data_IF_342029677648
#
_entry.id   IF_342029677648
#
_cell.length_a   1.000
_cell.length_b   1.000
_cell.length_c   1.000
_cell.angle_alpha   90.00
_cell.angle_beta   90.00
_cell.angle_gamma   90.00
#
_symmetry.space_group_name_H-M   'P 1'
#
loop_
_entity.id
_entity.type
_entity.pdbx_description
1 polymer ?
#
# COMPACT_ATOMS: atom_id res chain seq x y z
N UNK A 1 5.62 15.91 7.12
CA UNK A 1 5.92 16.30 5.74
C UNK A 1 5.78 15.83 4.63
N UNK A 2 4.75 15.12 3.99
CA UNK A 2 5.01 14.53 3.01
C UNK A 2 5.82 14.89 1.80
N UNK A 3 6.78 13.90 1.69
CA UNK A 3 7.74 13.71 0.37
C UNK A 3 7.37 12.82 -0.36
N UNK A 4 7.32 13.60 -1.76
CA UNK A 4 7.47 12.50 -2.74
C UNK A 4 8.72 12.69 -4.02
N UNK A 5 9.28 12.04 -3.98
CA UNK A 5 10.08 11.71 -4.61
C UNK A 5 10.55 10.80 -5.92
N UNK A 6 10.28 12.16 -7.10
CA UNK A 6 10.27 11.82 -8.64
C UNK A 6 11.95 10.68 -8.69
N UNK A 7 11.77 9.56 -8.99
CA UNK A 7 13.24 8.75 -9.37
C UNK A 7 13.32 8.78 -10.98
N UNK A 8 14.05 10.09 -11.34
CA UNK A 8 14.69 9.31 -13.01
C UNK A 8 15.65 8.10 -12.92
N UNK A 9 15.15 6.51 -13.75
CA UNK A 9 15.66 5.62 -13.66
C UNK A 9 17.00 5.61 -14.45
N UNK A 10 18.10 5.49 -13.57
CA UNK A 10 19.61 5.56 -14.10
C UNK A 10 19.73 3.97 -15.00
N UNK A 11 19.28 3.38 -14.92
CA UNK A 11 19.03 2.34 -15.91
C UNK A 11 17.78 2.28 -17.61
N UNK A 12 18.22 1.22 -18.04
CA UNK A 12 16.94 0.82 -18.82
C UNK A 12 16.40 0.11 -18.56
N UNK A 13 15.70 0.78 -17.61
CA UNK A 13 14.23 -0.33 -17.15
C UNK A 13 13.21 -0.36 -17.88
N UNK A 14 12.97 -1.35 -18.44
CA UNK A 14 11.85 -1.58 -19.17
C UNK A 14 10.51 -1.58 -18.89
N UNK A 15 10.12 -0.16 -18.52
CA UNK A 15 8.89 0.44 -18.22
C UNK A 15 8.00 0.37 -19.39
N UNK A 16 7.09 -0.14 -19.07
CA UNK A 16 6.07 -0.31 -20.03
C UNK A 16 5.51 0.86 -19.99
N UNK A 17 5.52 2.08 -21.30
CA UNK A 17 4.80 3.11 -21.96
C UNK A 17 3.35 2.82 -21.39
N UNK A 18 2.76 2.18 -21.66
CA UNK A 18 1.25 1.91 -21.30
C UNK A 18 0.73 1.57 -19.78
N UNK A 19 1.18 1.52 -18.98
CA UNK A 19 1.17 1.42 -17.67
C UNK A 19 1.61 2.50 -16.72
N UNK A 20 0.74 3.07 -15.82
CA UNK A 20 0.33 3.96 -14.95
C UNK A 20 0.92 3.08 -13.34
N UNK A 21 1.93 3.33 -12.81
CA UNK A 21 2.68 1.73 -11.68
C UNK A 21 2.70 3.28 -10.37
N UNK A 22 1.77 2.77 -9.30
CA UNK A 22 1.51 3.79 -8.39
C UNK A 22 2.09 2.56 -7.28
N UNK A 23 3.21 3.18 -5.98
CA UNK A 23 3.34 3.04 -5.41
C UNK A 23 3.16 3.74 -3.97
N UNK A 24 2.44 3.35 -2.80
CA UNK A 24 2.39 3.87 -2.06
C UNK A 24 2.94 3.66 -0.44
N UNK A 25 3.07 4.59 0.22
CA UNK A 25 3.24 3.84 1.95
C UNK A 25 2.08 3.79 2.52
N UNK A 26 1.75 2.47 3.64
CA UNK A 26 0.99 2.35 4.54
C UNK A 26 0.52 3.64 5.26
N UNK A 27 1.16 3.18 6.67
CA UNK A 27 0.82 4.59 7.73
C UNK A 27 1.42 5.98 7.26
N UNK A 28 0.23 6.59 7.60
CA UNK A 28 0.09 8.18 7.69
C UNK A 28 -0.22 8.53 5.93
N UNK A 29 -0.02 7.60 5.00
CA UNK A 29 -0.60 7.76 3.80
C UNK A 29 -1.78 6.82 3.19
N UNK A 30 -1.97 6.15 3.39
CA UNK A 30 -3.60 5.24 3.21
C UNK A 30 -3.81 4.74 4.70
N UNK A 31 -3.33 4.53 5.51
CA UNK A 31 -3.68 4.16 6.66
C UNK A 31 -3.38 5.48 7.55
N UNK A 32 -3.96 5.95 8.62
CA UNK A 32 -3.94 6.49 10.21
C UNK A 32 -2.86 6.27 10.76
N UNK A 33 -2.14 7.25 11.13
CA UNK A 33 -0.81 7.24 12.32
C UNK A 33 -0.99 6.40 13.38
N UNK A 34 -2.54 6.39 14.14
CA UNK A 34 -2.89 5.16 14.80
C UNK A 34 -1.65 4.02 15.51
N UNK A 35 -1.19 3.42 14.43
CA UNK A 35 0.01 2.50 14.63
C UNK A 35 0.82 2.90 15.35
N UNK A 36 1.65 4.09 15.11
CA UNK A 36 2.72 4.55 15.94
C UNK A 36 2.18 5.30 17.18
N UNK A 37 1.27 5.53 17.27
CA UNK A 37 0.90 6.15 18.89
C UNK A 37 0.86 5.02 19.48
N UNK A 38 0.15 3.54 19.20
CA UNK A 38 0.09 2.73 19.60
C UNK A 38 1.35 2.16 20.19
N UNK A 39 2.29 2.03 19.44
CA UNK A 39 3.96 1.03 19.17
C UNK A 39 4.51 1.84 20.37
N UNK A 40 4.15 3.19 20.57
CA UNK A 40 4.84 4.76 21.41
C UNK A 40 4.37 4.05 22.90
N UNK A 41 3.29 4.02 23.03
CA UNK A 41 2.20 3.72 24.04
C UNK A 41 2.26 2.41 24.85
N UNK A 42 2.28 1.57 24.15
CA UNK A 42 1.88 0.25 24.86
C UNK A 42 3.29 -1.29 24.04
N UNK A 43 4.23 -0.54 23.05
CA UNK A 43 4.99 -1.59 22.80
C UNK A 43 4.69 -2.11 21.66
N UNK A 44 6.22 -2.83 20.81
CA UNK A 44 5.79 -3.44 20.11
C UNK A 44 4.49 -4.94 20.01
N UNK A 45 4.98 -5.30 20.92
CA UNK A 45 3.73 -6.66 21.29
C UNK A 45 2.45 -7.03 21.53
N UNK A 46 2.09 -5.93 22.47
CA UNK A 46 0.92 -5.34 22.47
C UNK A 46 0.27 -4.98 20.90
N UNK A 47 1.21 -4.25 19.97
CA UNK A 47 0.48 -3.81 18.62
C UNK A 47 0.34 -5.40 17.88
N UNK A 48 0.56 -5.99 18.54
CA UNK A 48 1.27 -7.68 16.89
C UNK A 48 -0.26 -7.93 17.18
N UNK A 49 -0.55 -8.25 19.16
CA UNK A 49 -1.56 -8.30 19.34
C UNK A 49 -2.99 -8.27 19.11
N UNK A 50 -2.81 -6.44 19.19
CA UNK A 50 -4.15 -5.72 18.68
C UNK A 50 -4.25 -6.00 17.00
N UNK A 51 -2.95 -6.28 16.25
CA UNK A 51 -3.24 -5.78 14.63
C UNK A 51 -4.21 -7.38 14.41
N UNK A 52 -3.61 -8.46 15.14
CA UNK A 52 -4.25 -9.73 15.26
C UNK A 52 -5.89 -9.70 15.58
N UNK A 53 -5.46 -9.71 16.78
CA UNK A 53 -7.41 -9.30 17.48
C UNK A 53 -8.18 -8.59 16.64
N UNK A 54 -8.13 -7.23 16.01
CA UNK A 54 -8.83 -6.75 15.44
C UNK A 54 -8.21 -6.75 13.69
N UNK A 55 -8.03 -7.92 13.15
CA UNK A 55 -7.43 -8.41 11.51
C UNK A 55 -8.29 -8.15 10.84
N UNK A 56 -10.03 -8.25 11.32
CA UNK A 56 -10.97 -8.27 10.52
C UNK A 56 -11.99 -6.80 10.36
N UNK A 57 -10.90 -6.09 11.13
CA UNK A 57 -11.71 -4.93 11.63
C UNK A 57 -11.13 -3.73 10.72
N UNK A 58 -11.42 -3.16 9.43
CA UNK A 58 -10.96 -2.08 8.62
C UNK A 58 -9.76 -0.74 9.49
N UNK A 59 -8.74 -0.45 9.33
CA UNK A 59 -7.82 0.88 9.97
C UNK A 59 -8.48 1.62 9.60
N UNK A 60 -8.19 3.01 10.20
CA UNK A 60 -8.72 4.39 9.93
C UNK A 60 -7.69 4.74 8.94
N UNK A 61 -8.44 5.51 7.62
CA UNK A 61 -7.92 5.83 6.98
C UNK A 61 -6.80 7.00 6.94
N UNK A 62 -5.86 7.27 5.53
CA UNK A 62 -5.17 8.39 5.77
C UNK A 62 -5.45 9.26 4.67
N UNK A 63 -5.03 10.32 4.47
CA UNK A 63 -5.13 11.48 3.35
C UNK A 63 -5.17 10.69 2.47
N UNK A 64 -4.89 10.02 1.70
CA UNK A 64 -4.95 9.71 0.61
C UNK A 64 -6.08 8.78 0.01
N UNK A 65 -6.98 8.43 1.25
CA UNK A 65 -8.41 7.75 0.90
C UNK A 65 -8.82 8.06 -0.36
N UNK A 66 -9.52 9.07 -0.29
CA UNK A 66 -10.19 9.52 -2.12
C UNK A 66 -9.59 9.31 -3.04
N UNK A 67 -8.24 9.25 -3.06
CA UNK A 67 -7.25 9.10 -4.20
C UNK A 67 -7.04 7.26 -4.38
N UNK A 68 -7.54 6.91 -3.77
CA UNK A 68 -7.58 5.22 -3.18
C UNK A 68 -8.64 4.64 -4.14
N UNK A 69 -10.28 5.27 -3.44
CA UNK A 69 -11.19 5.60 -4.41
C UNK A 69 -11.07 5.28 -5.84
N UNK A 70 -10.77 6.68 -6.23
CA UNK A 70 -10.64 6.83 -7.82
C UNK A 70 -9.77 5.43 -8.52
N UNK A 71 -8.52 5.38 -7.97
CA UNK A 71 -7.69 4.45 -8.59
C UNK A 71 -8.45 2.76 -8.94
N UNK A 72 -9.26 2.68 -7.60
CA UNK A 72 -9.74 1.12 -7.61
C UNK A 72 -11.19 1.55 -8.17
N UNK A 73 -12.15 2.69 -8.56
CA UNK A 73 -12.86 2.64 -9.82
C UNK A 73 -12.79 2.48 -10.78
N UNK A 74 -11.24 2.72 -11.16
CA UNK A 74 -10.62 2.84 -12.55
C UNK A 74 -10.20 1.71 -12.86
N UNK A 75 -9.66 0.65 -12.25
CA UNK A 75 -9.20 -0.37 -11.87
C UNK A 75 -10.20 -1.55 -12.63
N UNK A 76 -11.23 -1.66 -11.51
CA UNK A 76 -12.59 -1.83 -11.64
C UNK A 76 -13.16 -2.06 -13.21
N UNK A 77 -13.18 -0.51 -13.39
CA UNK A 77 -13.67 -0.53 -15.10
C UNK A 77 -13.19 -1.62 -16.46
N UNK A 78 -11.49 -1.41 -16.06
CA UNK A 78 -10.81 -2.50 -16.89
C UNK A 78 -11.03 -3.76 -16.74
N UNK A 79 -11.44 -4.15 -14.99
CA UNK A 79 -11.31 -5.38 -15.22
C UNK A 79 -12.80 -6.16 -15.30
N UNK A 80 -13.46 -5.00 -15.97
CA UNK A 80 -15.66 -5.19 -15.94
C UNK A 80 -15.00 -5.79 -18.18
N UNK A 81 -14.23 -5.31 -18.08
CA UNK A 81 -13.75 -5.46 -19.86
C UNK A 81 -12.83 -6.84 -20.02
N UNK A 82 -13.09 -7.19 -19.15
CA UNK A 82 -11.80 -8.73 -19.16
C UNK A 82 -10.38 -7.92 -19.02
N UNK A 83 -9.59 -7.19 -18.57
CA UNK A 83 -8.28 -6.19 -19.26
C UNK A 83 -8.01 -6.55 -17.97
N UNK A 84 -7.58 -7.50 -16.98
CA UNK A 84 -7.02 -7.88 -15.84
C UNK A 84 -5.86 -7.25 -15.90
N UNK A 85 -5.33 -8.28 -16.79
CA UNK A 85 -3.81 -8.83 -17.05
C UNK A 85 -3.24 -7.02 -18.05
N UNK A 86 -4.06 -6.74 -18.31
CA UNK A 86 -3.69 -5.49 -18.94
C UNK A 86 -4.00 -4.11 -18.51
N UNK A 87 -4.71 -4.18 -16.88
CA UNK A 87 -4.95 -2.77 -16.47
C UNK A 87 -3.45 -2.14 -16.09
N UNK A 88 -3.74 -0.65 -17.27
CA UNK A 88 -3.30 0.19 -17.47
C UNK A 88 -2.64 0.93 -16.12
N UNK A 89 -3.60 0.39 -14.96
CA UNK A 89 -2.96 1.13 -13.64
C UNK A 89 -2.61 -0.05 -12.52
N UNK A 90 -1.59 -0.42 -12.19
CA UNK A 90 -1.09 -1.10 -11.28
C UNK A 90 -0.36 -0.47 -9.80
N UNK A 91 -1.27 -0.71 -9.10
CA UNK A 91 -0.68 -0.49 -7.06
C UNK A 91 0.30 -1.64 -6.56
N UNK A 92 0.87 -0.73 -5.76
CA UNK A 92 1.82 -1.25 -4.66
C UNK A 92 1.82 -0.79 -3.79
N UNK A 93 1.25 -1.76 -2.76
CA UNK A 93 1.58 -1.13 -1.03
C UNK A 93 3.52 -1.73 -0.71
N UNK A 94 3.94 -0.74 -0.13
CA UNK A 94 5.31 -0.20 0.45
C UNK A 94 5.22 -0.32 1.64
N UNK A 95 5.27 -1.35 2.50
CA UNK A 95 4.89 -0.29 4.48
C UNK A 95 6.25 -1.25 5.04
N UNK A 96 6.31 -0.69 6.07
CA UNK A 96 7.21 -0.97 6.89
C UNK A 96 6.73 -2.09 8.55
N UNK A 97 5.41 -2.40 8.32
CA UNK A 97 4.17 -3.73 8.71
C UNK A 97 5.02 -4.49 8.51
N UNK A 98 4.82 -5.67 9.33
CA UNK A 98 4.98 -7.16 9.53
C UNK A 98 4.13 -7.93 8.71
N UNK A 99 4.35 -8.70 7.59
CA UNK A 99 3.90 -9.49 6.62
C UNK A 99 2.44 -10.77 7.57
N UNK A 100 3.89 -10.69 8.62
CA UNK A 100 2.85 -11.69 9.51
C UNK A 100 2.07 -11.80 10.47
N UNK A 101 2.03 -10.49 10.92
CA UNK A 101 1.17 -9.82 12.77
C UNK A 101 0.29 -8.56 12.02
N UNK A 102 0.85 -7.79 10.80
CA UNK A 102 0.38 -6.22 11.14
C UNK A 102 -0.25 -6.26 8.97
N UNK A 103 0.01 -7.28 8.50
CA UNK A 103 -0.24 -6.93 6.78
C UNK A 103 -1.51 -7.35 6.76
N UNK A 104 -2.17 -8.77 7.43
CA UNK A 104 -3.41 -9.13 6.68
C UNK A 104 -4.17 -7.80 7.27
N UNK A 105 -4.60 -7.16 8.43
CA UNK A 105 -5.61 -6.29 8.10
C UNK A 105 -5.39 -5.12 7.60
N UNK A 106 -3.90 -4.42 7.10
CA UNK A 106 -3.63 -3.54 5.67
C UNK A 106 -4.35 -4.00 4.65
N UNK A 107 -4.45 -4.91 4.56
CA UNK A 107 -4.44 -5.64 2.47
C UNK A 107 -5.72 -5.64 2.80
N UNK A 108 -6.87 -6.54 3.74
CA UNK A 108 -8.07 -6.22 3.92
C UNK A 108 -8.77 -4.56 3.92
N UNK A 109 -8.10 -3.80 4.55
CA UNK A 109 -8.28 -2.62 4.67
C UNK A 109 -8.42 -1.82 2.94
N UNK A 110 -7.34 -2.30 2.63
CA UNK A 110 -7.93 -1.90 1.02
C UNK A 110 -9.00 -2.38 0.03
N UNK A 111 -8.68 -3.59 0.23
CA UNK A 111 -9.73 -4.43 -0.30
C UNK A 111 -11.17 -3.93 0.09
N UNK A 112 -11.05 -3.93 1.23
CA UNK A 112 -12.56 -2.80 1.68
C UNK A 112 -13.19 -1.42 1.07
N UNK A 113 -11.46 -0.76 0.87
CA UNK A 113 -11.50 0.28 -0.32
C UNK A 113 -12.21 0.36 -1.52
N UNK A 114 -12.06 -0.43 -2.06
CA UNK A 114 -12.25 -1.25 -3.25
C UNK A 114 -10.80 -0.73 -4.06
N UNK A 115 -9.92 -1.12 -3.32
CA UNK A 115 -8.49 -1.35 -3.98
C UNK A 115 -7.97 -2.59 -4.43
N UNK A 116 -7.58 -3.16 -5.24
CA UNK A 116 -7.06 -4.33 -5.52
C UNK A 116 -5.15 -4.27 -5.60
N UNK A 117 -4.38 -4.34 -4.86
CA UNK A 117 -2.99 -4.09 -5.07
C UNK A 117 -2.39 -4.87 -5.82
N UNK A 118 -1.32 -5.03 -6.83
CA UNK A 118 -1.09 -5.75 -7.10
C UNK A 118 0.12 -6.69 -6.94
N UNK A 119 1.23 -5.71 -6.03
CA UNK A 119 1.96 -6.39 -5.39
C UNK A 119 2.09 -5.76 -3.89
N UNK A 120 2.27 -6.23 -2.73
CA UNK A 120 2.43 -5.72 -1.17
C UNK A 120 3.58 -6.20 -0.82
N UNK A 121 4.87 -5.21 -0.25
CA UNK A 121 5.85 -5.60 -0.21
C UNK A 121 5.86 -5.01 1.47
N UNK A 122 6.32 -6.00 2.44
CA UNK A 122 6.26 -5.73 3.65
C UNK A 122 7.77 -5.62 4.38
N UNK A 123 8.41 -4.54 4.45
CA UNK A 123 9.49 -4.26 4.18
C UNK A 123 10.15 -4.04 5.95
N UNK A 124 9.09 -4.26 6.82
CA UNK A 124 10.46 -3.69 8.06
C UNK A 124 10.82 -2.45 8.22
N UNK A 125 12.17 -2.95 8.37
CA UNK A 125 13.42 -1.73 8.92
C UNK A 125 14.49 -1.50 6.86
N UNK A 126 13.43 -2.35 6.41
CA UNK A 126 14.29 -2.40 4.98
C UNK A 126 14.18 -0.90 4.05
N UNK A 127 15.07 -0.77 3.31
CA UNK A 127 15.12 0.80 2.86
C UNK A 127 14.32 0.37 1.55
N UNK A 128 13.35 1.72 1.59
CA UNK A 128 12.56 1.64 0.54
C UNK A 128 13.15 1.60 -0.86
N UNK A 129 14.04 2.36 -1.41
CA UNK A 129 14.60 2.92 -2.69
C UNK A 129 15.44 1.57 -3.61
N UNK A 130 15.95 0.54 -2.64
CA UNK A 130 16.25 -0.76 -4.01
C UNK A 130 14.74 -1.70 -4.48
N UNK A 131 13.70 -0.98 -3.92
CA UNK A 131 12.34 -1.46 -4.35
C UNK A 131 11.51 -0.77 -5.39
N UNK A 132 12.17 0.54 -5.41
CA UNK A 132 11.15 1.81 -5.81
C UNK A 132 11.69 1.67 -7.21
N UNK A 133 13.04 1.07 -7.47
CA UNK A 133 14.25 0.93 -8.68
C UNK A 133 13.51 -0.06 -9.59
N UNK A 134 12.74 -0.71 -9.39
CA UNK A 134 11.72 -2.11 -9.82
C UNK A 134 10.68 -1.16 -10.50
N UNK A 135 9.83 -0.82 -9.79
CA UNK A 135 8.51 0.03 -10.51
C UNK A 135 8.32 0.81 -11.62
#
# INVERSE_FOLDING_TARGET
MAAATICTPKKDVQVSEKQLRVAFDGDAVLFSDKSEEMVKAHGLDKFFEHETTYENKPLALGPLKGFLEVLGKLQKKSYAKGLRLECPIRTDLLTARSAANSGPRALKTLQSCGLETDEALFLASALKGPFLEKI
#
